data_IF_225068925119
#
_entry.id   IF_225068925119
#
_cell.length_a   1.000
_cell.length_b   1.000
_cell.length_c   1.000
_cell.angle_alpha   90.00
_cell.angle_beta   90.00
_cell.angle_gamma   90.00
#
_symmetry.space_group_name_H-M   'P 1'
#
loop_
_entity.id
_entity.type
_entity.pdbx_description
1 polymer ?
#
# COMPACT_ATOMS: atom_id res chain seq x y z
N UNK A 1 -6.70 -9.81 27.72
CA UNK A 1 -7.00 -11.15 27.07
C UNK A 1 -8.62 -11.38 27.65
N UNK A 2 -9.76 -11.05 27.34
CA UNK A 2 -10.82 -11.21 28.30
C UNK A 2 -11.80 -11.90 26.67
N UNK A 3 -11.13 -11.84 25.13
CA UNK A 3 -12.06 -12.32 24.68
C UNK A 3 -11.84 -13.54 23.41
N UNK A 4 -10.91 -14.59 23.64
CA UNK A 4 -10.83 -16.09 23.37
C UNK A 4 -11.17 -17.00 23.91
N UNK A 5 -12.15 -18.11 24.19
CA UNK A 5 -12.54 -19.02 24.86
C UNK A 5 -11.11 -19.90 24.51
N UNK A 6 -10.33 -19.77 25.65
CA UNK A 6 -8.74 -20.51 25.79
C UNK A 6 -9.26 -21.43 27.25
N UNK A 7 -8.72 -22.43 27.18
CA UNK A 7 -8.69 -23.32 28.00
C UNK A 7 -7.60 -22.78 29.53
N UNK A 8 -7.66 -22.96 30.64
CA UNK A 8 -7.06 -22.56 32.09
C UNK A 8 -5.86 -22.77 31.24
N UNK A 9 -4.98 -24.18 30.83
CA UNK A 9 -3.60 -23.90 30.71
C UNK A 9 -2.91 -23.23 30.10
N UNK A 10 -4.02 -23.06 28.49
CA UNK A 10 -3.51 -21.90 27.59
C UNK A 10 -3.56 -20.59 28.27
N UNK A 11 -4.09 -20.39 29.01
CA UNK A 11 -4.42 -18.38 29.73
C UNK A 11 -3.30 -18.94 30.45
N UNK A 12 -2.85 -19.93 31.23
CA UNK A 12 -1.68 -20.16 32.44
C UNK A 12 -0.15 -19.66 31.33
N UNK A 13 -0.15 -20.34 30.06
CA UNK A 13 0.83 -20.14 29.09
C UNK A 13 0.75 -18.62 28.59
N UNK A 14 0.19 -18.12 28.14
CA UNK A 14 -0.32 -16.74 27.94
C UNK A 14 0.41 -16.08 29.22
N UNK A 15 0.05 -16.55 30.38
CA UNK A 15 0.28 -15.25 31.15
C UNK A 15 1.72 -15.59 31.89
N UNK A 16 2.53 -16.22 31.85
CA UNK A 16 3.73 -16.99 31.29
C UNK A 16 4.75 -15.78 30.89
N UNK A 17 4.24 -15.81 29.52
CA UNK A 17 4.61 -15.44 28.67
C UNK A 17 5.02 -13.60 28.25
N UNK A 18 3.56 -13.37 29.10
CA UNK A 18 3.44 -11.74 29.14
C UNK A 18 4.25 -11.43 30.44
N UNK A 19 4.25 -12.24 31.41
CA UNK A 19 4.95 -12.04 32.59
C UNK A 19 6.39 -11.83 32.29
N UNK A 20 7.58 -12.71 31.45
CA UNK A 20 8.33 -12.67 30.93
C UNK A 20 8.98 -11.49 30.17
N UNK A 21 7.78 -11.17 28.74
CA UNK A 21 7.91 -10.01 27.85
C UNK A 21 8.11 -8.86 28.86
N UNK A 22 7.47 -8.52 30.00
CA UNK A 22 7.08 -7.17 30.87
C UNK A 22 8.71 -7.62 31.62
N UNK A 23 9.11 -8.39 32.04
CA UNK A 23 10.42 -8.42 32.65
C UNK A 23 11.64 -7.57 31.98
N UNK A 24 11.48 -8.64 30.56
CA UNK A 24 12.93 -8.18 29.29
C UNK A 24 12.62 -6.52 29.24
N UNK A 25 11.14 -6.01 28.56
CA UNK A 25 10.53 -4.38 28.86
C UNK A 25 11.24 -3.59 29.64
N UNK A 26 11.13 -3.92 30.96
CA UNK A 26 11.73 -3.34 32.18
C UNK A 26 13.28 -2.95 31.94
N UNK A 27 13.95 -4.05 32.05
CA UNK A 27 14.98 -3.98 31.44
C UNK A 27 15.52 -3.45 30.12
N UNK A 28 14.49 -3.59 29.46
CA UNK A 28 15.32 -2.58 28.63
C UNK A 28 15.08 -0.92 28.34
N UNK A 29 14.02 -0.59 29.00
CA UNK A 29 13.47 0.44 29.40
C UNK A 29 14.59 1.17 29.92
N UNK A 30 14.64 0.49 31.47
CA UNK A 30 16.14 0.78 31.83
C UNK A 30 17.06 1.60 30.95
N UNK A 31 17.57 0.49 30.42
CA UNK A 31 19.00 0.53 29.23
C UNK A 31 18.51 2.11 28.77
N UNK A 32 17.36 1.80 27.91
CA UNK A 32 17.30 3.30 26.93
C UNK A 32 17.18 4.29 27.22
N UNK A 33 16.54 4.52 28.97
CA UNK A 33 16.93 5.82 29.40
C UNK A 33 18.39 6.50 29.90
N UNK A 34 19.07 5.96 29.83
CA UNK A 34 20.54 6.41 30.10
C UNK A 34 21.12 7.13 28.95
N UNK A 35 20.50 7.12 27.43
CA UNK A 35 20.35 8.12 26.66
C UNK A 35 21.55 7.84 25.83
N UNK A 36 21.84 6.71 25.85
CA UNK A 36 23.23 6.38 25.13
C UNK A 36 22.96 5.33 23.93
N UNK A 37 21.37 5.44 23.54
CA UNK A 37 21.04 4.77 22.28
C UNK A 37 20.47 6.13 21.52
N UNK A 38 19.82 5.66 20.00
CA UNK A 38 19.23 6.73 19.39
C UNK A 38 17.54 7.38 19.58
N UNK A 39 17.11 6.62 20.66
CA UNK A 39 16.08 6.55 21.41
C UNK A 39 15.96 6.62 22.73
N UNK A 40 15.55 7.56 24.01
CA UNK A 40 15.76 7.34 24.93
C UNK A 40 14.19 6.05 25.89
N UNK A 41 13.68 5.76 24.75
CA UNK A 41 12.41 4.54 24.87
C UNK A 41 12.90 3.07 24.14
N UNK A 42 12.05 2.43 24.32
CA UNK A 42 12.27 1.17 23.37
C UNK A 42 11.57 1.61 22.62
N UNK A 43 12.25 1.38 20.81
CA UNK A 43 11.11 1.09 19.62
C UNK A 43 10.36 0.32 19.13
N UNK A 44 10.33 -0.59 19.87
CA UNK A 44 9.52 -2.13 19.48
C UNK A 44 8.68 -2.06 19.62
N UNK A 45 7.41 -1.53 19.70
CA UNK A 45 5.73 -1.79 20.46
C UNK A 45 5.23 -3.10 20.57
N UNK A 46 4.84 -3.58 21.74
CA UNK A 46 4.23 -4.71 22.47
C UNK A 46 2.49 -4.43 21.06
N UNK A 47 1.75 -5.36 20.70
CA UNK A 47 0.87 -5.71 19.42
C UNK A 47 0.36 -6.83 20.26
N UNK A 48 -0.68 -6.88 20.57
CA UNK A 48 -1.79 -8.15 21.10
C UNK A 48 -2.21 -8.53 20.05
N UNK A 49 -3.03 -8.18 18.88
CA UNK A 49 -3.41 -8.52 17.68
C UNK A 49 -3.29 -7.51 16.13
N UNK A 50 -4.06 -8.00 15.20
CA UNK A 50 -3.55 -7.74 13.69
C UNK A 50 -4.02 -5.90 14.13
N UNK A 51 -5.14 -5.74 14.90
CA UNK A 51 -5.41 -4.25 14.61
C UNK A 51 -4.61 -3.16 15.63
N UNK A 52 -4.27 -3.90 16.55
CA UNK A 52 -3.05 -2.87 17.42
C UNK A 52 -1.58 -2.95 16.55
N UNK A 53 -1.19 -4.03 15.81
CA UNK A 53 -0.59 -3.66 14.91
C UNK A 53 0.03 -2.72 13.97
N UNK A 54 -1.41 -2.45 13.20
CA UNK A 54 -1.46 -1.56 12.32
C UNK A 54 -1.66 -0.17 12.92
N UNK A 55 -2.35 -0.04 14.31
CA UNK A 55 -2.19 1.13 14.94
C UNK A 55 -1.47 1.88 15.00
N UNK A 56 -0.26 1.22 15.79
CA UNK A 56 1.19 1.16 16.21
C UNK A 56 1.91 1.37 15.49
N UNK A 57 1.99 0.36 14.22
CA UNK A 57 2.56 0.64 13.17
C UNK A 57 2.61 1.80 12.10
N UNK A 58 1.20 2.23 12.16
CA UNK A 58 0.96 3.54 11.47
C UNK A 58 0.92 5.08 12.15
N UNK A 59 0.75 4.73 13.97
CA UNK A 59 1.04 6.15 14.89
C UNK A 59 -0.63 6.46 14.49
N UNK A 60 -1.65 6.13 13.84
CA UNK A 60 -2.81 6.71 14.23
C UNK A 60 -4.07 6.27 14.79
N UNK A 61 -4.29 7.19 15.98
CA UNK A 61 -5.19 6.35 16.98
C UNK A 61 -6.48 6.30 16.46
N UNK A 62 -7.10 4.71 16.95
CA UNK A 62 -8.60 4.52 17.13
C UNK A 62 -8.85 4.14 15.32
N UNK A 63 -7.37 3.48 14.95
CA UNK A 63 -7.61 2.50 13.55
C UNK A 63 -7.70 1.24 14.23
N UNK A 64 -7.47 0.83 15.31
CA UNK A 64 -7.60 -0.32 16.22
C UNK A 64 -9.21 -0.64 16.40
N UNK A 65 -9.64 -0.40 17.32
CA UNK A 65 -10.78 -0.35 17.31
C UNK A 65 -11.85 -0.05 15.72
N UNK A 66 -11.97 0.62 14.77
CA UNK A 66 -12.04 0.85 13.76
C UNK A 66 -11.77 -0.55 12.97
N UNK A 67 -10.67 -1.13 12.89
CA UNK A 67 -10.59 -2.56 12.02
C UNK A 67 -11.29 -3.77 13.06
N UNK A 68 -11.35 -3.78 14.21
CA UNK A 68 -12.12 -4.76 14.69
C UNK A 68 -13.95 -4.57 14.90
N UNK A 69 -14.48 -3.82 14.80
CA UNK A 69 -15.70 -3.10 14.24
C UNK A 69 -15.93 -3.77 12.90
N UNK A 70 -14.98 -2.91 11.92
CA UNK A 70 -15.40 -3.80 10.27
C UNK A 70 -15.22 -5.38 10.33
N UNK A 71 -13.96 -5.70 10.99
CA UNK A 71 -13.80 -6.99 10.28
C UNK A 71 -15.13 -8.10 11.69
N UNK A 72 -15.74 -7.47 12.11
CA UNK A 72 -16.86 -8.50 12.62
C UNK A 72 -17.61 -8.62 11.55
N UNK A 73 -17.91 -7.66 11.14
CA UNK A 73 -19.22 -7.54 9.76
C UNK A 73 -19.08 -7.92 8.59
N UNK A 74 -17.16 -7.88 8.25
CA UNK A 74 -17.00 -8.00 6.48
C UNK A 74 -15.41 -8.58 6.54
N UNK A 75 -15.38 -9.26 5.15
CA UNK A 75 -13.81 -9.96 4.91
C UNK A 75 -13.18 -8.67 5.58
N UNK A 76 -11.66 -9.18 5.79
CA UNK A 76 -10.54 -8.62 6.11
C UNK A 76 -10.00 -7.12 4.74
N UNK A 77 -10.20 -7.37 3.54
CA UNK A 77 -10.35 -7.29 2.39
C UNK A 77 -11.73 -5.80 2.37
N UNK A 78 -12.50 -6.03 2.48
CA UNK A 78 -13.89 -5.23 2.65
C UNK A 78 -13.32 -3.96 3.65
N UNK A 79 -13.12 -4.61 4.97
CA UNK A 79 -12.43 -3.73 6.52
C UNK A 79 -11.50 -2.91 5.91
N UNK A 80 -10.26 -3.52 4.97
CA UNK A 80 -8.96 -2.77 4.76
C UNK A 80 -9.73 -1.60 3.94
N UNK A 81 -10.69 -1.63 2.70
CA UNK A 81 -11.30 -0.79 2.22
C UNK A 81 -12.29 -0.14 3.17
N UNK A 82 -12.70 -0.35 3.66
CA UNK A 82 -13.74 0.60 4.67
C UNK A 82 -12.79 1.38 5.70
N UNK A 83 -11.81 0.85 6.17
CA UNK A 83 -10.87 1.86 7.04
C UNK A 83 -9.97 2.93 6.17
N UNK A 84 -9.82 2.53 5.39
CA UNK A 84 -9.21 3.51 3.99
C UNK A 84 -10.04 4.59 4.09
N UNK A 85 -11.50 4.61 3.58
CA UNK A 85 -11.98 5.30 3.30
C UNK A 85 -12.56 6.04 4.97
N UNK A 86 -13.10 5.45 6.07
CA UNK A 86 -12.53 5.92 7.13
C UNK A 86 -11.41 7.20 7.57
N UNK A 87 -10.98 6.27 7.26
CA UNK A 87 -9.04 7.23 7.69
C UNK A 87 -9.24 8.41 6.89
N UNK A 88 -9.28 8.52 5.36
CA UNK A 88 -9.40 9.32 4.40
C UNK A 88 -10.41 10.53 4.51
N UNK A 89 -11.51 10.14 4.80
CA UNK A 89 -12.67 11.30 5.00
C UNK A 89 -12.48 11.59 6.64
N UNK A 90 -11.45 11.38 7.70
CA UNK A 90 -11.60 11.84 9.17
C UNK A 90 -12.47 12.05 10.05
N UNK A 91 -12.74 10.38 10.03
CA UNK A 91 -13.58 9.74 10.84
C UNK A 91 -13.45 8.93 12.13
N UNK A 92 -12.12 8.19 11.67
CA UNK A 92 -11.05 7.89 12.67
C UNK A 92 -10.53 9.01 13.40
N UNK A 93 -9.32 9.92 12.71
CA UNK A 93 -8.72 10.98 13.00
C UNK A 93 -8.74 12.06 11.81
N UNK A 94 -8.77 13.53 12.48
CA UNK A 94 -8.10 14.25 11.82
C UNK A 94 -7.20 14.44 11.43
N UNK A 95 -6.93 14.84 9.90
CA UNK A 95 -4.91 15.27 9.73
C UNK A 95 -5.23 17.09 9.04
N UNK A 96 -3.92 17.06 8.95
CA UNK A 96 -3.82 18.85 8.72
C UNK A 96 -4.02 18.75 6.89
N UNK A 97 -3.80 18.00 6.40
CA UNK A 97 -4.77 18.11 4.94
C UNK A 97 -4.98 16.70 4.05
N UNK A 98 -5.20 17.50 3.11
CA UNK A 98 -6.48 16.11 2.44
C UNK A 98 -5.26 14.81 1.57
N UNK A 99 -4.14 15.46 1.19
CA UNK A 99 -2.86 14.61 1.41
C UNK A 99 -2.24 13.84 2.01
N UNK A 100 -2.18 14.16 3.20
CA UNK A 100 -2.14 13.38 4.36
C UNK A 100 -3.04 12.41 5.00
N UNK A 101 -4.24 12.72 4.67
CA UNK A 101 -5.39 11.90 5.29
C UNK A 101 -5.65 10.97 4.08
N UNK A 102 -5.30 10.69 2.70
CA UNK A 102 -5.25 10.11 1.69
C UNK A 102 -4.26 9.18 1.46
N UNK A 103 -2.74 10.03 2.27
CA UNK A 103 -1.16 8.95 2.77
C UNK A 103 -1.61 8.02 3.55
N UNK A 104 -2.17 8.35 4.41
CA UNK A 104 -2.62 7.53 6.11
C UNK A 104 -3.55 6.75 5.70
N UNK A 105 -4.69 6.97 4.69
CA UNK A 105 -5.52 5.92 4.26
C UNK A 105 -4.70 4.93 3.82
N UNK A 106 -4.53 4.75 2.14
CA UNK A 106 -3.88 3.91 1.93
C UNK A 106 -2.71 2.73 2.73
N UNK A 107 -1.81 3.56 3.22
CA UNK A 107 -0.97 2.64 4.42
C UNK A 107 -1.63 2.04 5.03
N UNK A 108 -2.37 2.38 6.06
CA UNK A 108 -3.38 1.74 6.70
C UNK A 108 -4.05 0.49 6.08
N UNK A 109 -4.50 0.48 4.44
CA UNK A 109 -5.43 -0.75 4.13
C UNK A 109 -4.26 -1.52 3.59
N UNK A 110 -3.19 -0.89 3.42
CA UNK A 110 -2.00 -2.03 3.07
C UNK A 110 -1.29 -2.99 4.15
N UNK A 111 -1.14 -1.89 5.54
CA UNK A 111 -0.86 -2.93 6.74
C UNK A 111 -1.97 -3.50 6.90
N UNK A 112 -3.48 -3.31 7.18
CA UNK A 112 -4.34 -4.47 7.36
C UNK A 112 -4.15 -5.77 6.44
N UNK A 113 -3.81 -5.65 5.18
CA UNK A 113 -3.80 -6.24 3.82
C UNK A 113 -3.12 -7.37 4.62
N UNK A 114 -1.91 -6.68 4.57
CA UNK A 114 -0.22 -7.69 4.96
C UNK A 114 -0.71 -7.85 6.41
N UNK A 115 -1.96 -7.93 7.16
CA UNK A 115 -1.39 -8.39 8.64
C UNK A 115 -0.27 -7.03 9.55
N UNK A 116 0.28 -5.89 8.98
CA UNK A 116 1.03 -5.51 10.08
C UNK A 116 2.42 -6.31 10.35
N UNK A 117 2.84 -7.72 8.92
CA UNK A 117 3.86 -8.05 9.84
C UNK A 117 4.91 -7.99 8.63
N UNK A 118 5.16 -7.11 7.44
CA UNK A 118 5.90 -6.26 6.57
C UNK A 118 5.81 -5.17 6.53
N UNK A 119 6.88 -4.73 5.86
CA UNK A 119 7.67 -3.29 5.86
C UNK A 119 6.72 -2.65 4.93
N UNK A 120 5.85 -3.28 3.91
CA UNK A 120 5.23 -2.74 2.81
C UNK A 120 4.73 -1.17 2.76
N UNK A 121 3.97 -1.04 4.24
CA UNK A 121 3.08 0.38 4.36
C UNK A 121 3.83 1.73 4.50
N UNK A 122 5.32 0.95 5.05
CA UNK A 122 5.90 2.00 5.57
C UNK A 122 7.35 2.42 5.08
N UNK A 123 8.35 0.97 4.01
CA UNK A 123 8.96 1.47 3.34
C UNK A 123 8.94 0.82 2.04
N UNK A 124 7.36 0.45 1.64
CA UNK A 124 6.90 0.12 0.25
C UNK A 124 6.52 1.26 -0.56
N UNK A 125 5.48 2.27 -0.08
CA UNK A 125 4.59 3.07 -0.59
C UNK A 125 5.65 4.81 0.34
N UNK A 126 6.75 5.10 -0.87
CA UNK A 126 7.24 5.78 -0.33
C UNK A 126 6.34 7.64 0.16
N UNK A 127 5.26 7.94 -0.87
CA UNK A 127 4.39 8.98 -0.28
C UNK A 127 3.32 8.46 -1.41
N UNK A 128 2.21 9.08 -0.98
CA UNK A 128 0.98 9.54 -1.46
C UNK A 128 0.75 11.30 -2.00
N UNK A 129 0.42 11.19 -2.86
CA UNK A 129 0.10 12.69 -3.44
C UNK A 129 -1.31 13.39 -3.99
N UNK A 130 -1.65 14.01 -4.52
CA UNK A 130 -2.82 14.75 -5.22
C UNK A 130 -2.75 15.67 -6.01
N UNK A 131 -2.52 15.66 -7.72
CA UNK A 131 -2.15 16.05 -8.33
C UNK A 131 -2.65 16.57 -9.89
N UNK A 132 -2.34 17.16 -10.44
CA UNK A 132 -3.19 17.89 -11.66
C UNK A 132 -3.20 17.69 -13.14
N UNK A 133 -4.04 16.71 -13.53
CA UNK A 133 -4.59 16.32 -14.81
C UNK A 133 -4.17 17.99 -15.48
N UNK A 134 -3.95 17.36 -17.15
CA UNK A 134 -4.05 18.59 -18.11
C UNK A 134 -5.34 19.47 -17.97
N UNK A 135 -6.23 19.06 -17.79
CA UNK A 135 -8.03 20.02 -18.06
C UNK A 135 -8.02 20.68 -16.49
N UNK A 136 -7.22 20.30 -15.59
CA UNK A 136 -7.18 20.70 -13.95
C UNK A 136 -7.76 20.12 -12.99
N UNK A 137 -8.17 18.81 -13.40
CA UNK A 137 -8.93 17.60 -12.41
C UNK A 137 -7.80 17.25 -11.78
N UNK A 138 -8.06 17.17 -10.30
CA UNK A 138 -7.23 16.23 -9.36
C UNK A 138 -7.37 15.03 -9.63
N UNK A 139 -5.78 14.32 -9.50
CA UNK A 139 -6.02 12.51 -9.20
C UNK A 139 -5.16 12.42 -8.33
N UNK A 140 -5.26 10.79 -7.80
CA UNK A 140 -4.03 10.31 -6.72
C UNK A 140 -3.34 10.07 -7.40
N UNK A 141 -1.93 9.70 -7.15
CA UNK A 141 -0.43 9.41 -7.34
C UNK A 141 0.03 8.78 -6.20
N UNK A 142 0.92 7.57 -6.73
CA UNK A 142 1.47 6.50 -4.92
C UNK A 142 2.66 6.38 -5.93
N UNK A 143 3.80 6.59 -4.89
CA UNK A 143 5.11 6.97 -5.18
C UNK A 143 5.05 5.07 -4.25
N UNK A 144 5.80 4.16 -5.55
CA UNK A 144 6.32 3.05 -4.46
C UNK A 144 7.70 3.40 -4.82
N UNK A 145 8.27 2.32 -3.84
CA UNK A 145 9.48 1.58 -3.63
C UNK A 145 9.74 0.75 -3.80
N UNK A 146 11.27 0.06 -3.85
CA UNK A 146 11.66 -1.39 -4.16
C UNK A 146 11.56 -2.38 -2.81
N UNK A 147 10.90 -2.16 -1.79
CA UNK A 147 10.79 -2.41 -0.71
C UNK A 147 8.82 -2.88 -0.77
N UNK A 148 8.22 -2.63 -1.18
CA UNK A 148 7.35 -3.01 -1.89
C UNK A 148 6.90 -4.69 -2.69
N UNK A 149 8.25 -5.04 -3.32
CA UNK A 149 8.03 -6.16 -3.25
C UNK A 149 7.75 -6.99 -2.11
N UNK A 150 8.02 -7.03 -0.33
CA UNK A 150 8.10 -7.47 0.59
C UNK A 150 6.32 -8.25 0.81
N UNK A 151 5.51 -6.75 0.17
CA UNK A 151 4.17 -6.93 0.35
C UNK A 151 3.54 -8.14 -0.64
N UNK A 152 4.16 -9.26 -1.55
CA UNK A 152 3.68 -9.75 -1.99
C UNK A 152 2.78 -9.57 -3.51
N UNK A 153 2.99 -9.56 -4.33
CA UNK A 153 1.69 -9.34 -5.82
C UNK A 153 0.19 -8.77 -5.41
N UNK A 154 -0.17 -9.79 -4.69
CA UNK A 154 -1.80 -9.06 -4.22
C UNK A 154 -1.73 -7.80 -3.34
N UNK A 155 -0.55 -7.63 -2.17
CA UNK A 155 -1.32 -6.49 -1.43
C UNK A 155 -0.57 -5.08 -2.43
N UNK A 156 0.54 -5.38 -3.28
CA UNK A 156 0.67 -4.20 -4.07
C UNK A 156 -0.53 -4.35 -5.15
N UNK A 157 -0.96 -4.85 -5.69
CA UNK A 157 -2.59 -4.68 -6.49
C UNK A 157 -3.37 -4.14 -6.14
N UNK A 158 -3.57 -4.60 -4.33
CA UNK A 158 -4.83 -3.95 -3.88
C UNK A 158 -4.75 -2.50 -3.51
N UNK A 159 -3.06 -2.61 -2.96
CA UNK A 159 -2.90 -0.73 -2.49
C UNK A 159 -3.11 0.00 -3.76
N UNK A 160 -2.77 -0.48 -4.58
CA UNK A 160 -3.69 0.54 -6.28
C UNK A 160 -5.46 0.36 -6.09
N UNK A 161 -5.99 -1.10 -6.08
CA UNK A 161 -7.39 -1.02 -5.81
C UNK A 161 -7.94 0.03 -4.02
N UNK A 162 -7.28 0.12 -3.54
CA UNK A 162 -7.18 0.88 -2.52
C UNK A 162 -7.29 2.66 -2.77
N UNK A 163 -6.16 2.89 -3.31
CA UNK A 163 -5.95 4.19 -3.36
C UNK A 163 -7.30 5.22 -4.58
N UNK A 164 -7.97 4.08 -5.29
CA UNK A 164 -8.78 4.25 -6.09
C UNK A 164 -10.14 4.04 -5.87
N UNK A 165 -10.75 3.84 -4.24
CA UNK A 165 -11.55 3.85 -3.88
C UNK A 165 -11.80 5.34 -3.16
N UNK A 166 -10.65 5.49 -2.05
CA UNK A 166 -9.91 6.30 -1.69
C UNK A 166 -10.80 7.64 -2.37
N UNK A 167 -9.76 8.08 -3.71
CA UNK A 167 -10.06 9.03 -4.75
C UNK A 167 -11.77 8.95 -4.84
N UNK A 168 -12.44 8.23 -5.51
CA UNK A 168 -13.72 8.48 -5.50
C UNK A 168 -14.66 9.03 -4.23
N UNK A 169 -13.94 8.15 -2.89
CA UNK A 169 -15.01 9.09 -1.84
C UNK A 169 -14.44 10.47 -1.76
N UNK A 170 -13.11 11.24 -1.73
CA UNK A 170 -12.40 12.12 -1.85
C UNK A 170 -12.96 12.65 -3.19
N UNK A 171 -13.89 12.95 -4.00
CA UNK A 171 -13.82 13.13 -5.23
C UNK A 171 -13.11 13.81 -5.82
N UNK A 172 -11.82 12.87 -6.47
CA UNK A 172 -10.65 12.83 -7.18
C UNK A 172 -10.94 12.46 -8.31
N UNK A 173 -10.82 12.96 -9.47
CA UNK A 173 -11.16 12.40 -10.75
C UNK A 173 -9.77 11.46 -11.25
N UNK A 174 -10.01 10.68 -12.31
CA UNK A 174 -8.96 8.88 -12.80
C UNK A 174 -8.25 10.11 -13.24
N UNK A 175 -6.90 9.63 -13.25
CA UNK A 175 -5.40 9.69 -13.77
C UNK A 175 -5.53 9.74 -15.24
N UNK A 176 -5.24 10.80 -15.68
CA UNK A 176 -5.34 10.84 -17.44
C UNK A 176 -3.53 10.83 -18.00
N UNK A 177 -3.04 9.59 -17.82
CA UNK A 177 -2.13 9.80 -18.70
C UNK A 177 -1.64 10.25 -20.64
N UNK A 178 -0.81 11.00 -20.27
CA UNK A 178 -0.24 11.89 -21.66
C UNK A 178 0.13 10.35 -22.65
N UNK A 179 0.83 10.18 -24.02
CA UNK A 179 1.02 8.91 -24.68
C UNK A 179 2.84 9.10 -23.86
N UNK A 180 3.46 9.99 -24.19
CA UNK A 180 4.56 10.06 -23.91
C UNK A 180 5.02 9.45 -22.10
N UNK A 181 3.93 9.79 -21.49
CA UNK A 181 4.04 8.49 -20.34
C UNK A 181 3.66 7.65 -20.05
N UNK A 182 2.50 7.26 -20.85
CA UNK A 182 2.20 5.27 -21.15
C UNK A 182 3.43 4.97 -22.13
N UNK A 183 4.59 5.24 -22.92
CA UNK A 183 5.44 4.78 -23.56
C UNK A 183 6.54 4.65 -22.61
N UNK A 184 6.84 5.70 -21.70
CA UNK A 184 7.72 5.79 -20.72
C UNK A 184 6.95 4.79 -19.59
N UNK A 185 5.85 4.22 -19.30
CA UNK A 185 6.35 3.11 -18.67
C UNK A 185 6.04 1.74 -19.58
N UNK A 186 6.41 1.64 -20.67
CA UNK A 186 6.55 0.29 -21.49
C UNK A 186 8.03 0.18 -21.28
N UNK A 187 8.71 1.29 -21.83
CA UNK A 187 10.35 1.40 -21.98
C UNK A 187 11.17 0.99 -20.43
N UNK A 188 10.45 1.77 -19.22
CA UNK A 188 10.70 1.33 -18.13
C UNK A 188 10.79 -0.28 -17.43
N UNK A 189 9.74 -0.82 -17.94
CA UNK A 189 9.50 -2.01 -17.63
C UNK A 189 9.85 -3.26 -18.31
N UNK A 190 10.64 -2.70 -19.81
CA UNK A 190 10.96 -3.70 -20.30
C UNK A 190 12.54 -3.77 -20.05
N UNK A 191 13.00 -2.34 -20.14
CA UNK A 191 14.39 -2.20 -18.95
C UNK A 191 14.73 -2.87 -17.42
N UNK A 192 13.50 -2.08 -16.90
CA UNK A 192 13.96 -3.09 -15.37
C UNK A 192 14.10 -4.71 -15.78
N UNK A 193 13.19 -5.14 -16.40
CA UNK A 193 13.49 -6.66 -16.64
C UNK A 193 15.06 -7.36 -16.69
N UNK A 194 15.90 -6.51 -17.63
CA UNK A 194 17.17 -6.61 -18.36
C UNK A 194 18.00 -6.45 -16.86
N UNK A 195 18.01 -5.78 -15.73
CA UNK A 195 18.41 -5.27 -14.63
C UNK A 195 17.68 -6.20 -13.00
N UNK A 196 16.77 -6.28 -13.10
CA UNK A 196 15.56 -6.94 -12.02
C UNK A 196 14.86 -8.15 -12.90
N UNK A 197 14.79 -9.43 -11.82
CA UNK A 197 14.25 -10.04 -12.35
C UNK A 197 12.19 -9.97 -11.72
N UNK A 198 11.64 -9.86 -12.76
CA UNK A 198 10.00 -10.26 -12.51
C UNK A 198 9.80 -11.48 -12.75
N UNK A 199 8.26 -11.62 -11.89
CA UNK A 199 7.91 -12.70 -11.45
C UNK A 199 7.25 -12.94 -13.22
N UNK A 200 6.63 -11.70 -13.50
CA UNK A 200 5.80 -11.52 -14.70
C UNK A 200 5.90 -10.72 -15.30
N UNK A 201 6.18 -10.66 -16.98
CA UNK A 201 7.02 -9.67 -17.75
C UNK A 201 5.90 -9.74 -18.64
N UNK A 202 4.85 -8.55 -18.32
CA UNK A 202 4.00 -8.02 -19.20
C UNK A 202 4.20 -7.70 -20.81
N UNK A 203 3.36 -7.65 -21.67
CA UNK A 203 3.52 -7.28 -23.11
C UNK A 203 3.47 -5.56 -22.99
N UNK A 204 4.27 -4.94 -24.26
CA UNK A 204 4.00 -3.70 -24.58
C UNK A 204 2.44 -3.38 -24.30
N UNK A 205 1.22 -4.36 -24.91
CA UNK A 205 -0.05 -3.98 -24.84
C UNK A 205 -0.52 -3.89 -23.68
N UNK A 206 -0.28 -5.04 -22.96
CA UNK A 206 -0.41 -5.36 -21.43
C UNK A 206 -0.25 -3.93 -20.91
N UNK A 207 1.21 -3.60 -20.97
CA UNK A 207 1.35 -2.35 -19.94
C UNK A 207 0.68 -1.14 -20.35
N UNK A 208 0.59 -1.07 -21.78
CA UNK A 208 -0.50 0.11 -22.24
C UNK A 208 -1.81 -0.14 -21.92
N UNK A 209 -2.63 -1.15 -21.96
CA UNK A 209 -3.73 -0.98 -21.65
C UNK A 209 -4.10 -0.92 -19.67
N UNK A 210 -2.85 -1.65 -18.79
CA UNK A 210 -2.98 -1.40 -17.16
C UNK A 210 -2.64 0.25 -17.37
N UNK A 211 -2.03 1.26 -18.29
CA UNK A 211 -1.40 2.26 -17.86
C UNK A 211 -2.47 3.42 -17.99
N UNK A 212 -3.01 3.16 -19.16
CA UNK A 212 -4.41 4.01 -19.62
C UNK A 212 -5.73 3.55 -19.31
N UNK A 213 -5.37 2.61 -18.46
CA UNK A 213 -6.85 2.43 -17.57
C UNK A 213 -6.64 2.32 -16.22
N UNK A 214 -5.84 3.03 -15.82
CA UNK A 214 -5.48 3.01 -13.99
C UNK A 214 -5.88 4.16 -13.21
N UNK A 215 -7.12 4.08 -12.91
CA UNK A 215 -7.43 5.10 -11.99
C UNK A 215 -6.88 6.21 -11.36
N UNK A 216 -5.76 5.46 -10.97
CA UNK A 216 -4.82 6.81 -10.18
C UNK A 216 -3.33 6.18 -10.91
N UNK A 217 -2.16 7.45 -10.56
CA UNK A 217 -0.80 7.12 -11.18
C UNK A 217 -0.22 6.50 -10.34
N UNK A 218 0.73 4.95 -10.70
CA UNK A 218 1.73 3.96 -10.16
C UNK A 218 2.78 5.03 -9.97
N UNK A 219 3.61 5.79 -9.21
CA UNK A 219 4.61 6.14 -9.41
C UNK A 219 5.72 5.29 -8.93
N UNK A 220 7.35 6.17 -8.43
CA UNK A 220 8.46 5.32 -8.24
C UNK A 220 9.27 6.16 -7.83
N UNK A 221 9.88 6.33 -6.99
CA UNK A 221 11.37 6.61 -6.53
C UNK A 221 12.15 6.07 -7.48
N UNK A 222 13.38 6.46 -7.83
CA UNK A 222 14.60 5.92 -9.27
C UNK A 222 15.49 5.24 -8.35
N UNK A 223 14.97 3.74 -8.50
CA UNK A 223 15.38 2.44 -7.51
C UNK A 223 16.93 2.12 -8.25
N UNK A 224 16.83 2.14 -9.78
CA UNK A 224 18.21 1.64 -10.21
C UNK A 224 18.52 2.34 -11.09
N UNK A 225 19.70 1.95 -11.64
CA UNK A 225 20.77 3.26 -12.03
C UNK A 225 20.60 3.33 -13.77
N UNK A 226 20.14 2.21 -14.16
CA UNK A 226 19.53 2.02 -15.51
C UNK A 226 18.87 3.44 -16.11
N UNK A 227 18.87 3.91 -17.16
CA UNK A 227 18.41 5.19 -17.31
C UNK A 227 17.29 4.58 -18.44
N UNK A 228 15.96 5.57 -19.30
CA UNK A 228 15.61 5.34 -20.38
C UNK A 228 16.21 6.36 -20.91
N UNK A 229 16.11 6.12 -22.23
CA UNK A 229 16.68 6.61 -23.88
C UNK A 229 15.78 7.78 -24.01
N UNK A 230 14.74 7.05 -24.56
CA UNK A 230 13.79 7.23 -25.14
C UNK A 230 12.69 8.57 -24.67
N UNK A 231 12.01 8.05 -23.60
CA UNK A 231 11.38 9.26 -22.97
C UNK A 231 11.56 10.14 -21.86
N UNK A 232 12.46 10.98 -22.03
CA UNK A 232 13.09 11.32 -20.96
C UNK A 232 12.33 13.02 -20.18
N UNK A 233 12.89 13.74 -19.30
CA UNK A 233 12.51 14.56 -19.22
C UNK A 233 10.91 14.98 -19.12
N UNK A 234 9.88 14.02 -18.73
CA UNK A 234 8.60 14.31 -18.84
C UNK A 234 8.45 15.03 -17.96
N UNK A 235 7.71 16.02 -17.71
CA UNK A 235 7.24 17.20 -17.06
C UNK A 235 6.94 16.82 -15.26
N UNK A 236 5.90 15.56 -15.64
CA UNK A 236 5.55 14.76 -13.93
C UNK A 236 6.11 13.91 -13.56
N UNK A 237 7.33 13.33 -14.28
CA UNK A 237 8.36 11.90 -14.12
C UNK A 237 9.46 12.96 -13.99
N UNK A 238 10.11 13.34 -12.39
CA UNK A 238 11.43 14.04 -12.52
C UNK A 238 12.32 13.40 -12.36
N UNK A 239 12.77 12.04 -12.93
CA UNK A 239 13.90 11.16 -13.27
C UNK A 239 13.64 10.76 -14.54
N UNK A 240 14.98 10.58 -15.23
CA UNK A 240 15.32 9.31 -16.12
C UNK A 240 15.57 8.00 -15.63
N UNK A 241 16.09 8.08 -14.36
CA UNK A 241 15.97 6.44 -14.25
C UNK A 241 14.82 5.81 -13.77
N UNK A 242 15.12 3.95 -14.28
CA UNK A 242 13.91 3.14 -13.77
C UNK A 242 13.62 3.34 -12.32
N UNK A 243 12.36 3.19 -12.11
CA UNK A 243 11.46 3.55 -11.20
C UNK A 243 11.09 2.22 -10.60
N UNK A 244 11.53 1.07 -9.75
CA UNK A 244 11.70 -0.22 -9.74
C UNK A 244 10.57 -0.70 -8.56
N UNK A 245 10.10 0.08 -8.17
CA UNK A 245 8.60 0.03 -7.43
C UNK A 245 7.87 0.05 -7.91
N UNK A 246 7.62 1.35 -9.32
CA UNK A 246 6.41 1.13 -9.80
C UNK A 246 6.09 0.22 -10.79
N UNK A 247 7.80 -0.47 -10.94
CA UNK A 247 7.35 -1.80 -12.05
C UNK A 247 7.02 -3.02 -11.49
N UNK A 248 7.33 -3.40 -9.92
CA UNK A 248 6.79 -4.31 -9.35
C UNK A 248 5.34 -4.06 -9.26
N UNK A 249 4.60 -3.24 -9.11
CA UNK A 249 3.31 -2.99 -8.87
C UNK A 249 2.52 -3.10 -9.98
N UNK A 250 3.00 -2.79 -11.39
CA UNK A 250 2.54 -2.99 -12.67
C UNK A 250 2.50 -4.40 -12.75
N UNK A 251 3.74 -5.10 -12.79
CA UNK A 251 3.89 -6.28 -12.94
C UNK A 251 3.49 -7.04 -12.48
N UNK A 252 4.08 -7.23 -11.28
CA UNK A 252 3.59 -8.63 -10.44
C UNK A 252 2.60 -8.28 -9.41
N UNK A 253 2.55 -7.02 -9.66
CA UNK A 253 0.94 -6.42 -8.80
C UNK A 253 -0.08 -6.75 -9.65
N UNK A 254 -0.43 -5.79 -10.68
CA UNK A 254 -1.49 -5.28 -11.10
C UNK A 254 -1.59 -6.78 -12.57
N UNK A 255 -0.80 -7.09 -13.13
CA UNK A 255 -0.90 -7.57 -14.10
C UNK A 255 -0.98 -8.94 -13.71
N UNK A 256 0.10 -10.07 -12.88
CA UNK A 256 0.22 -11.08 -12.44
C UNK A 256 -0.89 -11.52 -12.00
N UNK A 257 -1.66 -10.59 -10.90
CA UNK A 257 -2.73 -10.30 -10.29
C UNK A 257 -3.45 -10.74 -10.97
N UNK A 258 -4.05 -9.93 -12.00
CA UNK A 258 -5.53 -9.71 -12.56
C UNK A 258 -6.67 -10.64 -12.21
N UNK A 259 -6.24 -11.78 -12.42
CA UNK A 259 -7.63 -12.59 -12.33
C UNK A 259 -8.24 -12.56 -10.89
N UNK A 260 -7.44 -12.31 -9.73
CA UNK A 260 -7.56 -12.49 -8.41
C UNK A 260 -7.90 -11.08 -8.03
N UNK A 261 -7.94 -9.41 -8.83
CA UNK A 261 -7.98 -7.98 -8.44
C UNK A 261 -9.38 -8.44 -8.91
N UNK A 262 -10.14 -8.58 -9.80
CA UNK A 262 -11.09 -8.79 -10.56
C UNK A 262 -12.00 -9.58 -9.82
N UNK A 263 -11.75 -10.17 -8.74
CA UNK A 263 -12.96 -11.03 -7.81
C UNK A 263 -12.92 -9.72 -6.39
N UNK A 264 -11.88 -9.37 -6.23
CA UNK A 264 -12.11 -8.17 -5.46
C UNK A 264 -13.23 -6.77 -5.92
N UNK A 265 -12.75 -6.67 -7.04
CA UNK A 265 -13.55 -5.73 -7.91
C UNK A 265 -15.42 -5.79 -7.96
N UNK A 266 -15.25 -6.95 -8.27
CA UNK A 266 -16.27 -7.50 -8.41
C UNK A 266 -17.53 -8.02 -6.78
N UNK A 267 -16.67 -8.10 -6.31
CA UNK A 267 -17.57 -8.41 -4.81
C UNK A 267 -17.79 -6.98 -4.36
N UNK A 268 -17.09 -6.14 -4.72
CA UNK A 268 -17.09 -4.43 -4.30
C UNK A 268 -17.88 -3.63 -4.68
N UNK A 269 -17.97 -4.27 -6.32
CA UNK A 269 -18.70 -3.44 -7.34
C UNK A 269 -18.06 -1.83 -7.47
N UNK A 270 -16.75 -2.30 -7.95
CA UNK A 270 -15.77 -1.15 -8.27
C UNK A 270 -16.13 -0.75 -9.56
N UNK A 271 -16.82 0.56 -10.18
CA UNK A 271 -16.59 0.84 -11.70
C UNK A 271 -15.22 1.26 -11.95
N UNK A 272 -14.63 1.03 -13.63
CA UNK A 272 -13.84 1.50 -14.31
C UNK A 272 -12.79 0.49 -14.19
N UNK A 273 -12.94 -0.42 -14.03
CA UNK A 273 -12.24 -1.62 -13.76
C UNK A 273 -12.48 -2.73 -14.68
N UNK A 274 -13.27 -2.18 -15.69
CA UNK A 274 -13.56 -3.42 -16.56
C UNK A 274 -12.89 -3.96 -17.96
N UNK A 275 -11.69 -2.89 -17.74
CA UNK A 275 -10.19 -3.32 -18.00
C UNK A 275 -9.77 -4.69 -18.07
N UNK A 276 -9.41 -4.85 -17.23
CA UNK A 276 -9.37 -6.22 -16.38
C UNK A 276 -10.05 -7.48 -17.13
N UNK A 277 -10.74 -7.23 -17.38
CA UNK A 277 -11.47 -8.44 -18.72
C UNK A 277 -10.97 -8.82 -19.76
N UNK A 278 -10.64 -7.46 -20.16
CA UNK A 278 -9.72 -7.49 -21.57
C UNK A 278 -8.48 -8.00 -21.36
N UNK A 279 -7.67 -7.51 -20.11
CA UNK A 279 -6.66 -8.08 -19.72
C UNK A 279 -6.34 -10.11 -19.81
N UNK A 280 -7.59 -10.05 -18.78
CA UNK A 280 -7.43 -11.73 -18.29
C UNK A 280 -7.75 -12.45 -19.53
N UNK A 281 -8.90 -11.67 -20.98
CA UNK A 281 -8.83 -12.95 -21.87
C UNK A 281 -7.73 -12.58 -22.96
N UNK A 282 -6.33 -12.45 -22.54
CA UNK A 282 -5.49 -12.27 -23.49
C UNK A 282 -4.77 -11.00 -24.31
N UNK A 283 -5.31 -9.50 -23.74
CA UNK A 283 -5.74 -8.71 -24.81
C UNK A 283 -6.73 -9.19 -26.06
#
# INVERSE_FOLDING_TARGET
>A
MKDTSVSNRMQEYFDELEKTLQGEIDIASKARKKGLEPKPHIEIPLAKDLADRVEKLMGIEGVAPCIRELESKMSREAAALQVSVDVATGKVQSFDSETEAIDAAVRVAVAVLTEGVVAAPIEGIERVDVDDNTDGSRFIRVYYAGPIRSAGGTAQALSVLVADVVRQNMGLERYKPSKEEVERYVEEVLLYRRVANLQYTPSEEEIRLIVENCPICIDGEPTEDAEVEGHRDLARIPTNRVRGGMCLVLAEGLALKAPKIKKHVNALKLEGWDWLDQFIAGV
#
